data_IF_432425702834
#
_entry.id   IF_432425702834
#
_cell.length_a   1.000
_cell.length_b   1.000
_cell.length_c   1.000
_cell.angle_alpha   90.00
_cell.angle_beta   90.00
_cell.angle_gamma   90.00
#
_symmetry.space_group_name_H-M   'P 1'
#
loop_
_entity.id
_entity.type
_entity.pdbx_description
1 polymer ?
#
# COMPACT_ATOMS: atom_id res chain seq x y z
N UNK A 1 54.92 -55.00 23.39
CA UNK A 1 53.74 -54.78 23.14
C UNK A 1 53.19 -53.47 23.40
N UNK A 2 52.96 -52.61 22.09
CA UNK A 2 52.50 -51.67 22.03
C UNK A 2 52.11 -50.48 22.93
N UNK A 3 52.83 -49.39 23.29
CA UNK A 3 52.00 -48.27 23.98
C UNK A 3 52.99 -46.58 23.56
N UNK A 4 52.92 -46.35 22.31
CA UNK A 4 53.52 -44.61 22.19
C UNK A 4 52.92 -44.35 21.40
N UNK A 5 51.74 -44.52 20.56
CA UNK A 5 50.94 -43.29 19.25
C UNK A 5 49.83 -42.63 19.36
N UNK A 6 49.39 -42.19 21.16
CA UNK A 6 48.32 -41.25 21.57
C UNK A 6 48.23 -39.44 21.16
N UNK A 7 49.92 -38.94 21.41
CA UNK A 7 50.07 -37.55 21.59
C UNK A 7 49.94 -37.17 20.52
N UNK A 8 50.60 -37.41 19.46
CA UNK A 8 50.32 -36.56 18.24
C UNK A 8 49.22 -36.32 17.35
N UNK A 9 48.29 -37.48 17.56
CA UNK A 9 47.21 -36.89 17.08
C UNK A 9 46.03 -36.07 17.63
N UNK A 10 46.17 -35.73 19.30
CA UNK A 10 45.11 -34.60 19.49
C UNK A 10 45.86 -33.32 19.29
N UNK A 11 46.90 -33.24 18.61
CA UNK A 11 47.19 -31.62 18.37
C UNK A 11 46.86 -31.66 17.04
N UNK A 12 46.73 -32.52 15.78
CA UNK A 12 46.56 -31.99 14.38
C UNK A 12 44.86 -31.86 14.39
N UNK A 13 44.26 -32.89 15.38
CA UNK A 13 43.21 -32.85 15.37
C UNK A 13 42.46 -31.33 16.26
N UNK A 14 43.27 -30.87 17.20
CA UNK A 14 42.59 -29.68 17.89
C UNK A 14 43.03 -28.38 16.95
N UNK A 15 44.07 -28.23 16.05
CA UNK A 15 44.63 -28.08 14.61
C UNK A 15 43.52 -27.40 13.78
N UNK A 16 42.96 -28.47 13.28
CA UNK A 16 41.97 -28.53 12.18
C UNK A 16 40.64 -27.93 12.98
N UNK A 17 40.41 -28.31 14.01
CA UNK A 17 38.74 -27.80 14.63
C UNK A 17 38.98 -26.81 14.83
N UNK A 18 40.14 -25.82 15.11
CA UNK A 18 39.99 -24.44 15.26
C UNK A 18 40.08 -23.84 13.62
N UNK A 19 40.74 -24.44 13.04
CA UNK A 19 40.59 -24.20 11.42
C UNK A 19 39.65 -24.12 10.74
N UNK A 20 38.61 -25.11 11.26
CA UNK A 20 37.47 -25.17 10.82
C UNK A 20 36.50 -23.96 11.37
N UNK A 21 36.10 -24.03 12.70
CA UNK A 21 35.76 -22.59 13.43
C UNK A 21 36.02 -21.14 13.33
N UNK A 22 37.07 -21.39 12.03
CA UNK A 22 37.63 -19.97 12.09
C UNK A 22 37.06 -19.73 10.04
N UNK A 23 36.77 -21.02 9.37
CA UNK A 23 35.87 -20.31 8.62
C UNK A 23 34.49 -20.77 8.66
N UNK A 24 33.92 -21.50 9.35
CA UNK A 24 32.33 -21.66 9.26
C UNK A 24 31.69 -20.43 10.00
N UNK A 25 32.59 -20.23 10.80
CA UNK A 25 31.90 -18.49 11.74
C UNK A 25 31.88 -17.40 10.69
N UNK A 26 32.70 -17.04 10.36
CA UNK A 26 32.42 -15.63 9.59
C UNK A 26 31.17 -16.54 7.95
N UNK A 27 31.95 -17.86 7.81
CA UNK A 27 30.91 -17.72 6.19
C UNK A 27 29.48 -18.10 7.22
N UNK A 28 29.39 -18.44 8.45
CA UNK A 28 27.49 -18.29 8.90
C UNK A 28 27.42 -17.51 9.38
N UNK A 29 28.40 -16.23 9.66
CA UNK A 29 27.64 -14.94 10.19
C UNK A 29 27.46 -13.86 8.51
N UNK A 30 27.83 -14.54 7.57
CA UNK A 30 27.65 -13.79 6.37
C UNK A 30 26.63 -14.71 5.50
N UNK A 31 26.39 -15.70 5.72
CA UNK A 31 24.73 -15.98 5.39
C UNK A 31 23.89 -15.62 6.27
N UNK A 32 24.29 -15.74 7.49
CA UNK A 32 23.04 -14.52 8.00
C UNK A 32 22.75 -13.74 8.43
N UNK A 33 23.37 -12.94 7.79
CA UNK A 33 23.56 -10.94 7.26
C UNK A 33 23.02 -11.17 6.39
N UNK A 34 22.73 -12.24 5.40
CA UNK A 34 22.22 -12.32 3.48
C UNK A 34 21.05 -12.55 3.82
N UNK A 35 20.61 -13.51 4.74
CA UNK A 35 19.08 -14.01 5.36
C UNK A 35 18.27 -12.63 6.19
N UNK A 36 19.35 -11.77 6.95
CA UNK A 36 18.32 -10.77 7.62
C UNK A 36 17.98 -9.90 6.86
N UNK A 37 18.60 -9.72 5.60
CA UNK A 37 17.93 -8.43 4.82
C UNK A 37 16.49 -8.87 4.63
N UNK A 38 16.15 -9.87 3.80
CA UNK A 38 15.05 -10.20 3.22
C UNK A 38 13.69 -10.13 4.45
N UNK A 39 13.87 -10.13 5.99
CA UNK A 39 13.15 -9.60 6.99
C UNK A 39 12.83 -8.33 7.34
N UNK A 40 12.83 -7.61 5.85
CA UNK A 40 12.19 -5.83 6.63
C UNK A 40 10.83 -6.04 7.18
N UNK A 41 10.62 -5.91 8.21
CA UNK A 41 9.19 -5.41 9.28
C UNK A 41 8.48 -4.97 8.38
N UNK A 42 7.54 -5.88 7.56
CA UNK A 42 6.24 -4.62 6.68
C UNK A 42 5.48 -3.72 7.62
N UNK A 43 6.12 -2.60 7.11
CA UNK A 43 5.67 -1.14 8.33
C UNK A 43 4.07 -1.43 8.56
N UNK A 44 3.88 -2.17 9.70
CA UNK A 44 2.88 -1.66 10.52
C UNK A 44 2.52 -0.50 10.80
N UNK A 45 2.64 0.57 10.04
CA UNK A 45 2.22 1.71 9.85
C UNK A 45 0.41 2.24 10.28
N UNK A 46 -0.27 2.06 10.88
CA UNK A 46 -1.43 2.15 11.43
C UNK A 46 -1.97 2.73 10.19
N UNK A 47 -2.81 1.93 9.42
CA UNK A 47 -3.79 2.70 8.18
C UNK A 47 -4.65 3.67 8.65
N UNK A 48 -3.87 4.79 8.83
CA UNK A 48 -4.94 6.04 8.83
C UNK A 48 -6.13 6.19 7.69
N UNK A 49 -7.18 5.93 8.12
CA UNK A 49 -8.31 6.19 6.74
C UNK A 49 -8.73 8.00 6.87
N UNK A 50 -8.90 8.37 5.48
CA UNK A 50 -8.96 9.87 5.30
C UNK A 50 -10.41 9.82 4.95
N UNK A 51 -11.32 11.09 5.32
CA UNK A 51 -12.63 10.71 4.73
C UNK A 51 -12.71 12.57 4.67
N UNK A 52 -13.08 13.06 3.44
CA UNK A 52 -13.00 14.77 2.96
C UNK A 52 -15.02 14.85 3.61
N UNK A 53 -14.94 15.47 4.62
CA UNK A 53 -16.05 15.93 5.53
C UNK A 53 -16.93 17.52 4.59
N UNK A 54 -18.06 17.37 4.04
CA UNK A 54 -18.16 19.22 3.42
C UNK A 54 -20.02 19.00 3.96
N UNK A 55 -20.04 20.38 3.67
CA UNK A 55 -21.40 20.83 4.02
C UNK A 55 -22.10 21.18 5.28
N UNK A 56 -23.30 20.93 5.64
CA UNK A 56 -24.02 21.56 6.89
C UNK A 56 -23.17 21.10 8.32
N UNK A 57 -21.90 20.77 8.39
CA UNK A 57 -20.88 20.11 9.42
C UNK A 57 -20.14 21.36 10.41
N UNK A 58 -19.70 21.00 11.90
CA UNK A 58 -19.47 21.75 12.30
C UNK A 58 -18.10 22.32 12.16
N UNK A 59 -17.34 20.89 11.27
CA UNK A 59 -15.69 20.90 11.13
C UNK A 59 -15.76 20.11 10.45
N UNK A 60 -15.47 20.90 8.85
CA UNK A 60 -15.64 20.59 7.50
C UNK A 60 -14.35 20.53 7.04
N UNK A 61 -13.65 19.49 6.22
CA UNK A 61 -12.69 19.79 5.36
C UNK A 61 -12.14 18.12 6.09
N UNK A 62 -10.73 17.40 5.46
CA UNK A 62 -10.07 16.21 5.75
C UNK A 62 -9.87 15.63 6.85
N UNK A 63 -10.37 14.86 7.09
CA UNK A 63 -9.83 14.30 8.99
C UNK A 63 -9.65 12.70 8.82
N UNK A 64 -8.46 12.65 9.56
CA UNK A 64 -8.27 11.37 9.55
C UNK A 64 -8.40 10.35 10.86
N UNK A 65 -8.65 9.07 10.70
CA UNK A 65 -9.30 7.91 11.84
C UNK A 65 -8.17 6.85 12.09
N UNK A 66 -8.07 6.22 12.52
CA UNK A 66 -7.68 5.26 13.21
C UNK A 66 -7.65 3.64 12.16
N UNK A 67 -9.57 3.30 12.20
CA UNK A 67 -10.11 2.54 11.71
C UNK A 67 -11.49 2.97 10.80
N UNK A 68 -11.79 2.30 9.79
CA UNK A 68 -13.05 2.92 9.49
C UNK A 68 -14.36 3.19 9.83
N UNK A 69 -14.70 4.07 9.52
CA UNK A 69 -16.00 4.59 10.01
C UNK A 69 -16.86 4.59 9.68
N UNK A 70 -18.26 4.47 10.12
CA UNK A 70 -19.58 4.30 9.94
C UNK A 70 -19.95 5.67 9.23
N UNK A 71 -21.08 5.83 8.77
CA UNK A 71 -21.91 7.05 7.91
C UNK A 71 -22.29 8.11 9.53
N UNK A 72 -22.41 7.55 10.35
CA UNK A 72 -23.15 8.06 11.64
C UNK A 72 -22.03 8.35 12.50
N UNK A 73 -21.33 7.55 12.74
CA UNK A 73 -19.80 7.93 13.73
C UNK A 73 -19.05 9.56 12.68
N UNK A 74 -19.10 9.62 11.50
CA UNK A 74 -18.65 10.48 10.85
C UNK A 74 -19.61 12.24 11.15
N UNK A 75 -21.21 11.90 10.73
CA UNK A 75 -21.74 12.55 10.90
C UNK A 75 -21.69 13.04 12.51
N UNK A 76 -21.58 12.11 13.63
CA UNK A 76 -21.33 12.81 15.09
C UNK A 76 -19.92 14.21 15.12
N UNK A 77 -18.94 12.97 14.70
CA UNK A 77 -17.58 13.71 14.58
C UNK A 77 -17.49 15.25 13.92
N UNK A 78 -17.98 15.17 12.79
CA UNK A 78 -18.56 16.46 12.53
C UNK A 78 -19.48 17.20 12.84
N UNK A 79 -20.00 16.76 13.77
CA UNK A 79 -21.46 17.78 14.08
C UNK A 79 -22.59 18.15 12.99
N UNK A 80 -22.68 16.81 12.24
CA UNK A 80 -23.79 17.21 11.37
C UNK A 80 -25.34 17.16 12.18
N UNK A 81 -26.27 18.31 12.04
CA UNK A 81 -27.31 18.07 12.50
C UNK A 81 -28.72 17.06 12.20
N UNK A 82 -28.00 16.34 10.71
CA UNK A 82 -28.84 15.62 10.12
C UNK A 82 -28.09 13.89 11.09
N UNK A 83 -29.19 13.37 11.32
CA UNK A 83 -28.64 12.11 11.78
C UNK A 83 -29.19 11.54 10.42
N UNK A 84 -27.85 10.24 10.11
CA UNK A 84 -28.27 9.38 8.54
C UNK A 84 -29.49 8.46 9.60
N UNK A 85 -29.92 8.29 8.36
CA UNK A 85 -31.17 7.70 8.36
C UNK A 85 -30.39 5.96 8.30
N UNK A 86 -31.26 5.67 9.59
CA UNK A 86 -30.84 3.96 10.32
C UNK A 86 -30.18 2.56 9.31
N UNK A 87 -30.41 3.07 8.36
CA UNK A 87 -29.71 2.11 7.36
C UNK A 87 -28.13 1.67 6.92
N UNK A 88 -27.59 2.64 7.08
CA UNK A 88 -26.18 2.71 6.57
C UNK A 88 -24.62 1.79 7.92
N UNK A 89 -25.01 1.36 8.30
CA UNK A 89 -24.31 0.69 9.63
C UNK A 89 -22.78 0.28 9.08
N UNK A 90 -22.66 0.03 6.94
CA UNK A 90 -21.57 -0.62 6.68
C UNK A 90 -20.76 0.37 7.48
N UNK A 91 -19.04 -0.22 7.28
CA UNK A 91 -17.79 0.66 7.43
C UNK A 91 -18.33 1.58 5.80
N UNK A 92 -17.64 2.49 5.89
CA UNK A 92 -17.48 3.43 4.72
C UNK A 92 -15.72 3.42 4.60
N UNK A 93 -15.54 2.85 3.25
CA UNK A 93 -14.19 2.68 2.81
C UNK A 93 -13.11 4.30 2.92
N UNK A 94 -12.02 4.00 2.94
CA UNK A 94 -10.88 5.28 2.69
C UNK A 94 -11.47 6.50 1.71
N UNK A 95 -10.67 7.52 1.79
CA UNK A 95 -10.82 8.41 0.14
C UNK A 95 -12.19 8.60 -0.05
N UNK A 96 -13.20 8.44 0.90
CA UNK A 96 -14.74 9.02 0.66
C UNK A 96 -14.70 10.62 0.80
N UNK A 97 -15.84 10.80 -0.03
CA UNK A 97 -15.96 12.40 0.57
C UNK A 97 -17.81 12.20 0.90
N UNK A 98 -17.77 12.73 2.01
CA UNK A 98 -19.21 13.19 2.54
C UNK A 98 -19.66 14.19 2.49
N UNK A 99 -20.63 14.54 1.65
CA UNK A 99 -21.28 16.48 1.82
C UNK A 99 -22.36 16.19 2.70
N UNK A 100 -22.93 16.79 3.82
CA UNK A 100 -23.94 16.81 4.45
C UNK A 100 -25.51 18.22 3.81
N UNK A 101 -25.57 17.65 3.19
CA UNK A 101 -26.70 19.13 2.67
C UNK A 101 -27.77 18.73 3.34
N UNK A 102 -28.57 20.08 3.56
CA UNK A 102 -30.30 19.71 4.17
C UNK A 102 -31.33 18.95 3.64
N UNK A 103 -30.83 18.67 1.89
CA UNK A 103 -31.68 17.43 1.69
C UNK A 103 -31.13 15.89 1.98
N UNK A 104 -30.31 15.79 2.54
CA UNK A 104 -29.65 14.25 2.61
C UNK A 104 -27.78 14.30 2.49
N UNK A 105 -27.52 13.62 2.49
CA UNK A 105 -25.89 12.45 2.90
C UNK A 105 -25.70 12.24 0.91
N UNK A 106 -24.69 13.22 0.48
CA UNK A 106 -23.83 12.76 -0.80
C UNK A 106 -22.10 12.22 -0.58
N UNK A 107 -22.75 10.74 -1.07
CA UNK A 107 -21.45 9.96 -0.64
C UNK A 107 -20.58 10.02 -2.47
N UNK A 108 -19.67 10.17 -2.24
CA UNK A 108 -18.57 10.47 -3.52
C UNK A 108 -17.17 10.14 -3.26
N UNK A 109 -16.20 10.50 -4.25
CA UNK A 109 -15.06 9.79 -4.22
C UNK A 109 -14.16 11.41 -3.91
N UNK A 110 -12.89 11.33 -3.20
CA UNK A 110 -12.20 12.24 -3.01
C UNK A 110 -11.43 12.43 -4.21
N UNK A 111 -10.93 13.46 -4.34
CA UNK A 111 -10.12 14.27 -5.59
C UNK A 111 -9.13 13.53 -5.53
N UNK A 112 -8.46 12.65 -6.53
CA UNK A 112 -7.20 12.24 -7.31
C UNK A 112 -6.45 12.76 -6.20
N UNK A 113 -5.61 14.27 -6.19
CA UNK A 113 -4.90 14.90 -5.95
C UNK A 113 -4.67 14.95 -4.60
N UNK A 114 -6.03 15.29 -3.81
CA UNK A 114 -6.00 14.86 -2.04
C UNK A 114 -5.49 13.18 -1.43
N UNK A 115 -6.16 12.18 -2.29
CA UNK A 115 -5.92 10.66 -2.23
C UNK A 115 -4.54 10.20 -2.06
N UNK A 116 -3.68 10.89 -3.61
CA UNK A 116 -2.04 10.79 -3.33
C UNK A 116 -1.23 11.14 -2.67
N UNK A 117 -1.64 12.64 -2.13
CA UNK A 117 -1.32 13.36 -1.00
C UNK A 117 -1.16 12.52 0.36
N UNK A 118 -2.32 11.66 0.53
CA UNK A 118 -1.82 11.09 1.73
C UNK A 118 -1.93 9.06 1.27
N UNK A 119 -1.04 8.87 0.24
CA UNK A 119 -0.79 8.17 -0.29
C UNK A 119 -1.87 6.80 -0.09
N UNK A 120 -3.03 7.40 -0.68
CA UNK A 120 -4.27 6.42 -0.94
C UNK A 120 -4.53 6.10 -2.16
N UNK A 121 -4.63 4.89 -2.83
CA UNK A 121 -4.78 4.61 -4.37
C UNK A 121 -5.83 5.20 -4.65
N UNK A 122 -5.39 5.49 -6.26
CA UNK A 122 -6.86 5.95 -6.97
C UNK A 122 -7.44 5.31 -7.36
N UNK A 123 -8.75 5.03 -7.96
CA UNK A 123 -9.36 4.21 -8.65
C UNK A 123 -9.60 4.81 -9.92
N UNK A 124 -8.77 3.83 -10.85
CA UNK A 124 -8.92 3.94 -12.28
C UNK A 124 -10.23 4.11 -12.69
N UNK A 125 -11.26 3.53 -12.21
CA UNK A 125 -12.39 3.95 -12.53
C UNK A 125 -13.14 4.85 -13.42
N UNK A 126 -12.70 5.88 -12.06
CA UNK A 126 -12.97 7.52 -11.86
C UNK A 126 -11.87 8.31 -12.49
N UNK A 127 -10.89 8.08 -12.30
CA UNK A 127 -9.50 9.15 -12.50
C UNK A 127 -9.67 10.09 -13.97
N UNK A 128 -9.16 10.75 -14.18
CA UNK A 128 -9.11 11.77 -15.36
C UNK A 128 -7.83 11.17 -15.74
N UNK A 129 -7.52 11.66 -16.72
CA UNK A 129 -6.39 11.61 -17.37
C UNK A 129 -5.08 12.94 -16.48
N UNK A 130 -5.62 13.43 -16.09
CA UNK A 130 -4.82 14.66 -15.50
C UNK A 130 -4.15 14.02 -14.05
N UNK A 131 -5.21 13.04 -13.10
CA UNK A 131 -5.41 12.32 -12.22
C UNK A 131 -3.98 11.02 -12.37
N UNK A 132 -4.31 10.63 -13.74
CA UNK A 132 -3.32 9.65 -13.96
C UNK A 132 -1.79 9.89 -13.99
N UNK A 133 -1.83 11.39 -14.30
CA UNK A 133 -0.30 11.64 -14.58
C UNK A 133 0.49 11.93 -13.25
N UNK A 134 0.02 12.00 -11.95
CA UNK A 134 0.59 12.34 -10.56
C UNK A 134 1.00 10.84 -10.24
N UNK A 135 0.71 10.20 -10.92
CA UNK A 135 1.21 9.02 -10.47
C UNK A 135 2.94 8.64 -11.20
N UNK A 136 4.02 8.37 -10.19
CA UNK A 136 5.22 8.06 -10.46
C UNK A 136 5.46 7.39 -11.64
N UNK A 137 5.78 8.00 -13.54
CA UNK A 137 6.22 6.61 -14.46
C UNK A 137 4.93 6.84 -15.05
N UNK A 138 4.18 7.47 -15.23
CA UNK A 138 2.52 7.74 -16.08
C UNK A 138 3.08 9.07 -16.48
N UNK A 139 3.21 8.82 -17.46
CA UNK A 139 3.31 10.66 -18.30
C UNK A 139 2.20 10.71 -19.61
N UNK A 140 1.81 11.81 -20.29
CA UNK A 140 0.76 12.23 -20.62
C UNK A 140 0.15 11.68 -21.60
N UNK A 141 1.16 11.03 -22.50
CA UNK A 141 0.75 9.79 -23.65
C UNK A 141 0.71 8.92 -23.24
N UNK A 142 0.67 7.94 -22.13
CA UNK A 142 0.45 6.54 -21.04
C UNK A 142 -1.06 7.00 -20.32
N UNK A 143 -1.71 8.07 -20.01
CA UNK A 143 -2.23 8.69 -19.43
C UNK A 143 -3.69 8.54 -20.33
N UNK A 144 -3.36 8.91 -21.28
CA UNK A 144 -4.30 8.73 -22.44
C UNK A 144 -4.55 7.69 -23.31
N UNK A 145 -3.79 6.62 -23.62
CA UNK A 145 -3.26 5.27 -23.48
C UNK A 145 -4.68 4.70 -22.38
N UNK A 146 -4.15 5.02 -21.03
CA UNK A 146 -5.05 4.49 -19.84
C UNK A 146 -6.86 4.68 -20.08
N UNK A 147 -6.85 5.64 -20.58
CA UNK A 147 -7.91 6.44 -20.49
C UNK A 147 -8.89 5.89 -22.13
N UNK A 148 -7.73 5.27 -22.66
CA UNK A 148 -8.36 4.86 -24.35
C UNK A 148 -8.60 3.38 -24.24
N UNK A 149 -7.85 2.76 -22.94
CA UNK A 149 -7.73 1.40 -22.38
C UNK A 149 -9.37 1.20 -21.93
N UNK A 150 -9.21 2.43 -20.92
CA UNK A 150 -11.00 2.27 -20.34
C UNK A 150 -11.96 2.20 -21.30
N UNK A 151 -11.87 2.59 -22.12
CA UNK A 151 -13.18 2.94 -23.18
C UNK A 151 -13.51 1.92 -24.27
N UNK A 152 -12.41 1.20 -24.55
CA UNK A 152 -12.12 -0.31 -25.15
C UNK A 152 -12.98 -1.20 -24.37
N UNK A 153 -12.41 -1.21 -23.06
CA UNK A 153 -12.34 -2.86 -21.98
C UNK A 153 -12.61 -2.50 -21.64
N UNK A 154 -14.06 -1.18 -21.12
CA UNK A 154 -14.35 -0.92 -20.14
C UNK A 154 -13.85 -1.35 -18.33
N UNK A 155 -14.81 -1.72 -17.86
CA UNK A 155 -14.44 -2.07 -16.30
C UNK A 155 -13.22 -2.76 -16.14
N UNK A 156 -12.25 -2.67 -15.56
CA UNK A 156 -10.50 -2.84 -14.99
C UNK A 156 -11.28 -3.99 -14.16
N UNK A 157 -10.80 -5.39 -14.05
CA UNK A 157 -11.53 -5.96 -12.20
C UNK A 157 -9.99 -6.21 -11.45
N UNK A 158 -8.95 -5.92 -12.56
CA UNK A 158 -7.44 -6.16 -12.14
C UNK A 158 -6.49 -5.13 -12.57
N UNK A 159 -5.79 -5.21 -11.54
CA UNK A 159 -4.74 -3.84 -12.35
C UNK A 159 -3.86 -4.10 -13.42
N UNK A 160 -3.52 -5.58 -12.71
CA UNK A 160 -2.48 -6.42 -13.79
C UNK A 160 -3.10 -6.54 -15.00
N UNK A 161 -4.44 -5.70 -16.09
CA UNK A 161 -4.88 -6.09 -17.00
C UNK A 161 -4.46 -4.62 -17.73
N UNK A 162 -3.91 -3.36 -17.20
CA UNK A 162 -2.94 -2.87 -17.51
C UNK A 162 -1.59 -2.78 -18.38
N UNK A 163 -1.22 -3.96 -18.48
CA UNK A 163 -0.27 -4.37 -19.28
C UNK A 163 -0.14 -4.42 -20.53
N UNK A 164 -1.52 -4.80 -20.74
CA UNK A 164 -1.86 -4.47 -22.41
C UNK A 164 -1.97 -2.94 -22.88
N UNK A 165 -1.57 -2.07 -21.73
CA UNK A 165 -1.70 -0.61 -22.50
C UNK A 165 -0.65 -0.36 -23.09
N UNK A 166 -0.36 0.09 -24.42
CA UNK A 166 0.63 1.03 -25.11
C UNK A 166 1.29 2.05 -23.95
N UNK A 167 2.98 1.43 -23.82
CA UNK A 167 3.51 2.22 -22.47
C UNK A 167 3.87 1.66 -21.92
N UNK A 168 3.00 0.80 -20.79
CA UNK A 168 2.69 -0.20 -19.64
C UNK A 168 3.55 -1.56 -19.72
N UNK A 169 4.90 -1.56 -19.53
CA UNK A 169 5.64 -2.85 -19.50
C UNK A 169 5.73 -3.45 -17.79
N UNK A 170 5.79 -4.35 -17.87
CA UNK A 170 5.74 -5.35 -16.22
C UNK A 170 6.53 -4.15 -14.93
N UNK A 171 7.58 -4.05 -15.54
CA UNK A 171 8.51 -2.87 -14.64
C UNK A 171 7.30 -1.68 -13.87
N UNK A 172 6.93 -1.26 -14.88
CA UNK A 172 6.02 0.40 -15.14
C UNK A 172 4.61 -0.44 -14.21
N UNK A 173 4.26 -1.43 -14.93
CA UNK A 173 2.89 -1.94 -13.66
C UNK A 173 2.97 -2.46 -12.56
N UNK A 174 4.58 -2.60 -12.11
CA UNK A 174 4.82 -2.70 -10.56
C UNK A 174 5.13 -1.95 -9.68
N UNK A 175 5.15 -0.85 -10.44
CA UNK A 175 5.46 0.69 -9.82
C UNK A 175 4.00 1.00 -9.53
N UNK A 176 2.95 1.05 -10.51
CA UNK A 176 1.74 2.02 -10.75
C UNK A 176 0.74 1.13 -9.91
N UNK A 177 0.93 0.07 -9.74
CA UNK A 177 -0.17 -0.69 -9.04
C UNK A 177 -0.12 -0.43 -7.33
N UNK A 178 0.77 -0.05 -6.66
CA UNK A 178 0.74 0.51 -5.95
C UNK A 178 -0.24 1.67 -4.98
N UNK A 179 -0.30 2.77 -6.69
CA UNK A 179 -1.35 3.91 -6.44
C UNK A 179 -2.60 3.57 -7.16
N UNK A 180 -2.83 2.71 -7.61
CA UNK A 180 -4.35 2.23 -8.23
C UNK A 180 -5.09 1.39 -7.72
N UNK A 181 -6.21 1.34 -7.63
CA UNK A 181 -7.37 0.58 -7.21
C UNK A 181 -8.15 0.63 -8.77
N UNK A 182 -8.49 -0.91 -9.25
CA UNK A 182 -9.76 -0.95 -10.14
C UNK A 182 -10.82 -0.04 -10.19
#
# INVERSE_FOLDING_TARGET
MTAAGGAEHACKTCRLVILLLLCAIPAALQYWRHIRAEAAPVSTQPQRVVYELLGDVQRPGIQRYADEQTIAALAQACGAHQEPLHEHVLPVPTGTRLSFNACGIEITCMDAPALFSFGLPISFAAASAEDLELIPGVGPKTARSLIEYRERAGTVQRIGQLIEVRGIGPKTLEKISRYLRP
#
